data_IF_600418143729
#
_entry.id   IF_600418143729
#
_cell.length_a   1.000
_cell.length_b   1.000
_cell.length_c   1.000
_cell.angle_alpha   90.00
_cell.angle_beta   90.00
_cell.angle_gamma   90.00
#
_symmetry.space_group_name_H-M   'P 1'
#
loop_
_entity.id
_entity.type
_entity.pdbx_description
1 polymer ?
#
# COMPACT_ATOMS: atom_id res chain seq x y z
N UNK A 1 8.29 21.58 -22.83
CA UNK A 1 7.48 21.05 -21.37
C UNK A 1 8.25 20.67 -20.18
N UNK A 2 8.01 21.76 -19.47
CA UNK A 2 9.43 22.31 -18.20
C UNK A 2 9.21 20.68 -17.12
N UNK A 3 9.98 19.95 -16.77
CA UNK A 3 10.09 18.80 -16.00
C UNK A 3 9.64 19.63 -14.71
N UNK A 4 9.89 20.67 -14.31
CA UNK A 4 9.81 21.85 -13.25
C UNK A 4 8.46 21.83 -12.75
N UNK A 5 7.80 21.72 -14.25
CA UNK A 5 5.60 22.07 -13.98
C UNK A 5 4.92 20.89 -13.17
N UNK A 6 5.57 19.84 -13.34
CA UNK A 6 4.89 18.29 -12.79
C UNK A 6 4.89 18.38 -11.24
N UNK A 7 6.20 19.31 -10.58
CA UNK A 7 6.07 19.06 -9.02
C UNK A 7 5.27 19.82 -8.25
N UNK A 8 4.98 20.97 -8.91
CA UNK A 8 4.19 22.10 -7.90
C UNK A 8 2.52 21.70 -8.00
N UNK A 9 1.89 21.35 -9.01
CA UNK A 9 0.52 21.33 -9.23
C UNK A 9 -0.56 19.90 -8.14
N UNK A 10 0.56 18.94 -8.16
CA UNK A 10 -0.31 17.94 -8.00
C UNK A 10 -0.31 18.17 -6.45
N UNK A 11 0.23 18.51 -5.47
CA UNK A 11 0.45 18.19 -3.58
C UNK A 11 -1.08 18.61 -3.00
N UNK A 12 -1.43 19.81 -3.97
CA UNK A 12 -2.42 20.38 -3.06
C UNK A 12 -3.79 19.86 -3.10
N UNK A 13 -3.89 19.13 -3.14
CA UNK A 13 -5.37 18.06 -2.98
C UNK A 13 -5.40 17.04 -2.25
N UNK A 14 -4.79 16.02 -2.05
CA UNK A 14 -4.97 14.86 -1.23
C UNK A 14 -6.47 15.09 -0.25
N UNK A 15 -7.38 15.61 -0.71
CA UNK A 15 -8.27 15.37 -0.70
C UNK A 15 -9.13 13.91 -0.64
N UNK A 16 -9.45 13.47 0.66
CA UNK A 16 -9.66 11.71 0.63
C UNK A 16 -11.02 11.64 0.36
N UNK A 17 -11.27 11.86 -1.10
CA UNK A 17 -13.21 11.48 -1.61
C UNK A 17 -13.39 10.31 -1.08
N UNK A 18 -14.31 10.68 0.44
CA UNK A 18 -15.09 9.46 0.97
C UNK A 18 -16.03 8.82 0.51
N UNK A 19 -16.17 8.76 -0.96
CA UNK A 19 -16.84 8.05 -1.95
C UNK A 19 -16.46 6.83 -2.24
N UNK A 20 -16.87 5.86 -1.46
CA UNK A 20 -16.45 4.40 -1.46
C UNK A 20 -17.34 3.63 -0.31
N UNK A 21 -17.85 2.54 -1.22
CA UNK A 21 -18.42 1.34 -0.88
C UNK A 21 -17.88 1.08 0.15
N UNK A 22 -18.02 0.69 2.20
CA UNK A 22 -17.42 0.21 3.18
C UNK A 22 -17.90 -0.84 2.75
N UNK A 23 -16.90 -2.17 1.50
CA UNK A 23 -16.56 -3.47 2.01
C UNK A 23 -16.25 -3.82 3.14
N UNK A 24 -16.78 -4.31 4.02
CA UNK A 24 -15.90 -5.42 4.69
C UNK A 24 -14.95 -6.20 4.17
N UNK A 25 -13.67 -6.25 4.23
CA UNK A 25 -12.73 -7.33 3.58
C UNK A 25 -11.69 -8.10 4.91
N UNK A 26 -11.14 -8.95 4.12
CA UNK A 26 -10.31 -9.26 5.23
C UNK A 26 -8.34 -8.89 4.75
N UNK A 27 -7.84 -8.67 5.50
CA UNK A 27 -6.30 -8.31 5.58
C UNK A 27 -5.41 -9.39 6.41
N UNK A 28 -4.43 -9.81 5.92
CA UNK A 28 -3.32 -10.95 6.56
C UNK A 28 -2.68 -10.27 7.21
N UNK A 29 -2.69 -10.42 8.58
CA UNK A 29 -1.66 -9.64 9.54
C UNK A 29 -0.31 -10.52 9.12
N UNK A 30 0.65 -9.68 10.08
CA UNK A 30 2.14 -10.11 10.15
C UNK A 30 2.49 -12.13 10.81
N UNK A 31 1.04 -12.30 11.19
CA UNK A 31 1.24 -13.37 12.08
C UNK A 31 0.35 -14.28 11.19
N UNK A 32 0.04 -13.70 10.25
CA UNK A 32 -0.95 -14.79 9.55
C UNK A 32 -2.05 -15.09 9.57
N UNK A 33 -2.44 -14.29 10.43
CA UNK A 33 -4.53 -13.46 10.91
C UNK A 33 -5.06 -13.64 9.91
N UNK A 34 -6.10 -13.52 9.58
CA UNK A 34 -7.27 -12.62 8.87
C UNK A 34 -7.89 -11.34 9.94
N UNK A 35 -7.39 -10.13 9.50
CA UNK A 35 -7.80 -9.43 10.37
C UNK A 35 -9.28 -8.40 9.74
N UNK A 36 -10.08 -7.95 10.33
CA UNK A 36 -11.19 -7.35 9.43
C UNK A 36 -10.52 -6.33 8.92
N UNK A 37 -10.95 -5.52 7.88
CA UNK A 37 -10.58 -4.31 7.18
C UNK A 37 -11.72 -3.66 6.85
N UNK A 38 -11.79 -2.31 6.72
CA UNK A 38 -12.44 -1.43 5.70
C UNK A 38 -11.56 -1.63 4.77
N UNK A 39 -11.98 -1.69 3.32
CA UNK A 39 -11.64 -1.70 1.86
C UNK A 39 -12.35 0.20 1.33
N UNK A 40 -11.85 0.77 0.63
CA UNK A 40 -12.10 2.18 0.26
C UNK A 40 -10.76 1.60 -1.12
N UNK A 41 -12.05 2.82 -1.88
CA UNK A 41 -11.26 3.38 -3.33
C UNK A 41 -10.46 4.57 -3.24
N UNK A 42 -9.59 4.69 -3.27
CA UNK A 42 -8.60 5.81 -3.24
C UNK A 42 -8.51 6.56 -4.48
N UNK A 43 -8.49 7.57 -5.10
CA UNK A 43 -8.48 8.10 -6.20
C UNK A 43 -6.93 9.38 -6.09
N UNK A 44 -6.27 9.11 -6.67
CA UNK A 44 -4.95 10.07 -7.11
C UNK A 44 -4.77 10.79 -8.29
N UNK A 45 -4.30 11.83 -8.47
CA UNK A 45 -4.26 12.93 -9.56
C UNK A 45 -4.23 12.43 -10.53
N UNK A 46 -5.25 12.92 -11.51
CA UNK A 46 -5.13 11.98 -12.96
C UNK A 46 -6.25 10.66 -12.74
N UNK A 47 -6.89 10.84 -12.14
CA UNK A 47 -7.98 9.79 -11.97
C UNK A 47 -7.63 8.90 -11.76
N UNK A 48 -6.70 8.02 -11.41
CA UNK A 48 -6.24 6.83 -11.11
C UNK A 48 -6.48 6.00 -9.55
N UNK A 49 -7.13 5.27 -10.00
CA UNK A 49 -8.11 4.62 -8.60
C UNK A 49 -7.25 3.53 -8.29
N UNK A 50 -6.91 3.16 -6.88
CA UNK A 50 -6.41 2.16 -6.39
C UNK A 50 -7.56 1.50 -5.42
N UNK A 51 -7.11 0.19 -4.81
CA UNK A 51 -7.70 -0.05 -3.53
C UNK A 51 -6.62 0.37 -2.42
N UNK A 52 -7.26 0.66 -1.03
CA UNK A 52 -6.45 0.72 0.22
C UNK A 52 -7.22 -0.27 0.96
N UNK A 53 -6.85 -0.60 2.00
CA UNK A 53 -7.17 -1.15 3.44
C UNK A 53 -6.78 -0.21 4.43
N UNK A 54 -8.25 -0.14 5.21
CA UNK A 54 -7.86 0.50 6.67
C UNK A 54 -8.37 -0.29 8.26
N UNK A 55 -7.51 -0.55 8.74
CA UNK A 55 -7.91 -0.67 10.37
C UNK A 55 -8.90 -0.19 11.33
N UNK A 56 -8.45 1.06 11.25
CA UNK A 56 -9.22 2.41 11.66
C UNK A 56 -9.92 3.52 10.94
N UNK A 57 -10.74 4.51 11.33
CA UNK A 57 -11.02 5.30 10.31
C UNK A 57 -10.20 6.54 10.90
N UNK A 58 -9.31 6.46 11.89
CA UNK A 58 -8.38 7.99 12.54
C UNK A 58 -7.31 7.08 12.87
N UNK A 59 -6.62 6.79 12.23
CA UNK A 59 -4.45 6.23 12.37
C UNK A 59 -4.13 8.01 12.65
N UNK A 60 -3.17 7.24 13.43
CA UNK A 60 -2.06 8.27 13.82
C UNK A 60 -1.17 8.85 12.74
N UNK A 61 -1.13 8.68 11.61
CA UNK A 61 -0.50 9.03 10.03
C UNK A 61 -1.32 9.04 8.96
N UNK A 62 -2.90 9.27 9.32
CA UNK A 62 -4.25 9.35 8.57
C UNK A 62 -3.74 11.20 7.95
N UNK A 63 -3.99 11.96 8.79
CA UNK A 63 -3.50 13.51 8.95
C UNK A 63 -2.29 13.79 8.92
N UNK A 64 -1.49 13.85 8.13
CA UNK A 64 -0.03 14.08 8.48
C UNK A 64 -0.35 15.64 7.51
N UNK A 65 1.13 16.93 8.26
CA UNK A 65 1.05 18.21 7.52
C UNK A 65 1.51 18.00 6.20
N UNK A 66 1.02 18.65 5.40
CA UNK A 66 1.69 19.05 3.95
C UNK A 66 3.26 18.95 4.38
N UNK A 67 3.85 18.17 3.03
CA UNK A 67 5.44 18.22 3.03
C UNK A 67 5.67 17.93 2.32
N UNK A 68 6.54 18.97 1.78
CA UNK A 68 7.18 18.84 -0.30
C UNK A 68 8.11 17.47 -0.28
N UNK A 69 7.87 16.48 -1.33
CA UNK A 69 9.31 15.42 -1.22
C UNK A 69 10.26 16.47 -2.52
N UNK A 70 11.62 16.60 -1.74
CA UNK A 70 12.74 16.76 -2.72
C UNK A 70 13.15 15.81 -4.10
N UNK A 71 13.66 16.74 -4.73
CA UNK A 71 14.05 16.11 -6.47
C UNK A 71 14.70 14.68 -6.13
N UNK A 72 14.55 13.80 -6.48
CA UNK A 72 15.58 12.15 -6.47
C UNK A 72 14.84 11.54 -5.12
N UNK A 73 13.56 11.88 -4.56
CA UNK A 73 13.03 10.94 -3.16
C UNK A 73 11.66 10.72 -4.03
N UNK A 74 11.00 9.42 -3.33
CA UNK A 74 10.18 8.94 -3.52
C UNK A 74 9.35 9.00 -1.96
N UNK A 75 8.02 9.81 -1.92
CA UNK A 75 7.08 9.30 -0.52
C UNK A 75 6.27 8.36 -0.95
N UNK A 76 6.22 6.97 -0.65
CA UNK A 76 5.73 5.72 -0.47
C UNK A 76 4.92 5.23 0.35
N UNK A 77 3.54 5.35 0.06
CA UNK A 77 2.49 4.64 1.02
C UNK A 77 2.32 3.16 0.69
N UNK A 78 2.03 1.93 1.62
CA UNK A 78 1.36 0.67 1.85
C UNK A 78 -0.28 0.91 1.20
N UNK A 79 -0.56 0.39 0.94
CA UNK A 79 -1.77 -0.66 0.51
C UNK A 79 -2.95 -0.38 1.88
N UNK A 80 -2.29 -1.33 2.47
CA UNK A 80 -2.74 -1.73 4.16
C UNK A 80 -2.28 -0.16 4.92
N UNK A 81 -2.72 0.87 4.98
CA UNK A 81 -2.58 2.12 5.40
C UNK A 81 -1.77 2.17 7.11
N UNK A 82 -2.92 1.04 7.65
CA UNK A 82 -3.04 0.92 9.25
C UNK A 82 -1.69 -0.55 9.45
N UNK A 83 -1.00 -0.51 8.42
CA UNK A 83 -0.41 -2.12 8.52
C UNK A 83 0.96 -1.80 7.96
N UNK A 84 1.28 -0.82 7.29
CA UNK A 84 2.54 -0.15 6.32
C UNK A 84 3.68 0.87 7.58
N UNK A 85 4.73 0.11 7.34
CA UNK A 85 6.08 1.05 7.80
C UNK A 85 6.50 1.72 6.69
N UNK A 86 6.09 2.79 5.75
CA UNK A 86 5.83 3.56 5.01
C UNK A 86 6.48 4.69 5.18
N UNK A 87 6.41 5.57 3.85
CA UNK A 87 6.87 7.26 4.39
C UNK A 87 6.54 8.24 5.81
N UNK A 88 5.07 7.71 5.48
CA UNK A 88 4.25 7.91 6.66
C UNK A 88 5.36 8.00 8.21
N UNK A 89 5.39 6.77 8.03
CA UNK A 89 5.84 6.56 9.48
C UNK A 89 7.55 7.02 9.84
N UNK A 90 8.06 7.99 11.08
CA UNK A 90 8.91 8.32 11.19
C UNK A 90 10.37 7.35 10.87
N UNK A 91 11.42 7.82 10.78
CA UNK A 91 12.62 6.78 10.72
C UNK A 91 13.20 6.12 12.06
N UNK A 92 12.99 6.82 12.80
CA UNK A 92 13.13 6.62 14.64
C UNK A 92 11.69 5.34 15.20
N UNK A 93 10.95 5.39 14.07
CA UNK A 93 9.56 4.28 14.54
C UNK A 93 9.86 3.57 13.71
N UNK A 94 10.64 2.98 12.28
CA UNK A 94 11.05 2.31 11.90
C UNK A 94 10.42 2.06 10.51
N UNK A 95 10.06 3.57 10.00
CA UNK A 95 9.22 3.52 8.70
C UNK A 95 10.15 3.78 7.95
N UNK A 96 10.13 3.91 6.52
CA UNK A 96 11.44 3.95 5.57
C UNK A 96 11.64 5.34 5.09
N UNK A 97 11.04 6.23 5.77
CA UNK A 97 10.83 7.62 5.43
C UNK A 97 11.12 7.92 3.63
N UNK A 98 11.88 8.73 3.18
CA UNK A 98 11.38 9.51 1.78
C UNK A 98 12.92 8.55 1.01
N UNK A 99 12.44 7.69 -0.16
CA UNK A 99 13.25 6.83 -0.69
C UNK A 99 13.48 7.07 -1.71
N UNK A 100 15.51 7.47 -1.62
CA UNK A 100 16.06 7.51 -3.38
C UNK A 100 15.35 6.80 -4.32
N UNK A 101 15.18 7.62 -5.56
CA UNK A 101 14.57 6.91 -6.65
C UNK A 101 15.89 6.20 -7.53
N UNK A 102 16.78 6.05 -7.22
CA UNK A 102 18.11 5.15 -7.17
C UNK A 102 17.72 4.29 -6.41
N UNK A 103 17.19 3.70 -5.75
CA UNK A 103 16.96 2.58 -5.03
C UNK A 103 15.27 1.91 -5.78
N UNK A 104 14.75 2.35 -6.47
CA UNK A 104 13.70 2.13 -7.58
C UNK A 104 14.26 0.73 -8.26
N UNK A 105 13.67 -0.30 -7.99
CA UNK A 105 14.30 -1.11 -9.10
C UNK A 105 13.43 -1.52 -9.83
N UNK A 106 12.26 -1.40 -9.93
CA UNK A 106 11.32 -1.50 -11.01
C UNK A 106 9.51 -1.39 -10.29
N UNK A 107 8.74 -1.62 -11.45
CA UNK A 107 7.38 -1.68 -11.27
C UNK A 107 7.28 -3.28 -11.41
N UNK A 108 5.93 -3.94 -10.28
CA UNK A 108 5.37 -4.96 -10.79
C UNK A 108 4.26 -5.15 -11.10
N UNK A 109 4.28 -5.42 -12.07
CA UNK A 109 2.88 -5.69 -13.84
C UNK A 109 2.37 -7.19 -13.46
N UNK A 110 2.61 -8.00 -12.77
CA UNK A 110 2.45 -9.40 -12.44
C UNK A 110 2.99 -10.23 -11.76
N UNK A 111 1.77 -11.03 -10.23
CA UNK A 111 1.91 -11.60 -9.78
C UNK A 111 2.22 -13.04 -10.00
N UNK A 112 3.55 -13.74 -10.07
CA UNK A 112 3.44 -14.85 -10.62
C UNK A 112 3.30 -15.85 -9.60
N UNK A 113 2.78 -16.04 -8.20
CA UNK A 113 2.73 -16.91 -7.18
C UNK A 113 1.76 -16.31 -5.87
N UNK A 114 1.07 -17.23 -5.51
CA UNK A 114 0.38 -16.41 -3.94
C UNK A 114 0.65 -17.50 -3.02
N UNK A 115 0.85 -17.79 -2.25
CA UNK A 115 1.15 -18.36 -1.28
C UNK A 115 0.07 -18.06 0.51
N UNK A 116 -0.24 -18.72 1.40
CA UNK A 116 -1.11 -18.48 2.43
C UNK A 116 -0.16 -18.34 3.59
N UNK A 117 0.16 -17.58 4.02
CA UNK A 117 1.31 -17.70 5.07
C UNK A 117 0.81 -18.01 6.84
N UNK A 118 -0.31 -18.24 7.01
CA UNK A 118 -1.03 -19.45 7.46
C UNK A 118 -0.80 -20.81 7.72
N UNK A 119 -0.08 -21.06 6.82
CA UNK A 119 0.30 -22.44 6.10
C UNK A 119 1.79 -22.82 6.70
N UNK A 120 2.56 -21.68 6.71
CA UNK A 120 4.26 -21.64 7.27
C UNK A 120 4.56 -22.64 8.63
N UNK A 121 3.34 -22.28 9.54
CA UNK A 121 3.99 -23.39 11.01
C UNK A 121 2.89 -24.61 10.81
N UNK A 122 2.44 -25.15 9.80
CA UNK A 122 1.56 -26.20 8.96
C UNK A 122 3.13 -27.37 9.19
N UNK A 123 3.18 -28.57 8.82
CA UNK A 123 3.93 -29.78 8.72
C UNK A 123 3.88 -29.35 6.96
N UNK A 124 5.21 -29.80 6.34
CA UNK A 124 5.47 -29.35 5.65
C UNK A 124 5.06 -29.95 4.08
N UNK A 125 4.06 -30.93 4.24
CA UNK A 125 3.13 -31.94 3.51
C UNK A 125 1.88 -31.45 2.94
N UNK A 126 1.91 -30.47 4.64
CA UNK A 126 0.09 -29.27 4.19
C UNK A 126 0.46 -28.31 3.38
N UNK A 127 1.83 -27.92 3.24
CA UNK A 127 2.18 -26.57 2.34
C UNK A 127 1.26 -25.98 0.96
N UNK A 128 1.11 -27.89 -0.16
CA UNK A 128 0.61 -27.40 -1.02
C UNK A 128 -0.70 -27.23 -0.89
N UNK A 129 -1.50 -27.18 0.30
CA UNK A 129 -2.36 -26.31 0.43
C UNK A 129 -2.68 -24.88 0.34
N UNK A 130 -1.32 -24.63 0.70
CA UNK A 130 -1.18 -22.99 0.93
C UNK A 130 -1.27 -22.29 -0.10
N UNK A 131 -0.97 -22.82 -0.96
CA UNK A 131 -1.17 -22.24 -3.10
C UNK A 131 -2.36 -21.86 -3.58
N UNK A 132 -2.11 -20.54 -3.73
CA UNK A 132 -3.35 -19.66 -4.19
C UNK A 132 -3.54 -19.64 -5.09
N UNK A 133 -3.89 -20.69 -5.91
CA UNK A 133 -4.12 -20.64 -7.31
C UNK A 133 -4.55 -19.76 -8.18
N UNK A 134 -5.71 -19.12 -7.83
CA UNK A 134 -6.55 -17.95 -8.49
C UNK A 134 -5.71 -17.01 -8.34
N UNK A 135 -4.55 -16.54 -8.10
CA UNK A 135 -3.91 -15.29 -7.96
C UNK A 135 -2.39 -15.51 -8.57
N UNK A 136 -2.81 -16.65 -9.10
CA UNK A 136 -1.04 -16.99 -10.29
C UNK A 136 -1.28 -16.07 -11.70
N UNK A 137 -0.53 -15.20 -11.93
CA UNK A 137 -0.33 -14.47 -13.14
C UNK A 137 -1.66 -13.89 -13.32
N UNK A 138 -1.42 -12.85 -12.41
CA UNK A 138 -2.82 -11.75 -12.12
C UNK A 138 -1.86 -10.67 -12.54
N UNK A 139 -2.33 -9.58 -13.65
CA UNK A 139 -1.92 -8.36 -13.54
C UNK A 139 -2.21 -7.76 -12.42
N UNK A 140 -0.84 -7.10 -12.10
CA UNK A 140 -1.49 -6.00 -11.12
C UNK A 140 -1.72 -4.56 -12.06
N UNK A 141 -2.48 -3.58 -11.29
CA UNK A 141 -3.00 -2.50 -11.73
C UNK A 141 -2.74 -1.26 -11.21
#
# INVERSE_FOLDING_TARGET
MDESDFAKSDLAGLEFSKSGLRETASAEAEDGSQEPVARFIETLPGNRQHTIFKRTTAGPFDNMPESVVPPDRLFVMGDNRDNSADSRVPLALGGVGLLPVSDLVGRVDALVGSWDLATEHQPVWNWPSGLRLSRFFTAVQ
#
